data_IF_466058158333
#
_entry.id   IF_466058158333
#
_cell.length_a   1.000
_cell.length_b   1.000
_cell.length_c   1.000
_cell.angle_alpha   90.00
_cell.angle_beta   90.00
_cell.angle_gamma   90.00
#
_symmetry.space_group_name_H-M   'P 1'
#
loop_
_entity.id
_entity.type
_entity.pdbx_description
1 polymer ?
#
# COMPACT_ATOMS: atom_id res chain seq x y z
N UNK A 1 -11.39 -19.82 -17.93
CA UNK A 1 -11.26 -19.03 -17.03
C UNK A 1 -10.11 -17.91 -18.02
N UNK A 2 -10.13 -17.06 -17.70
CA UNK A 2 -9.38 -15.68 -18.35
C UNK A 2 -8.19 -15.20 -17.86
N UNK A 3 -7.03 -16.16 -18.23
CA UNK A 3 -5.75 -16.10 -17.78
C UNK A 3 -5.25 -14.47 -18.09
N UNK A 4 -5.87 -13.44 -18.53
CA UNK A 4 -5.30 -12.30 -18.71
C UNK A 4 -6.01 -11.54 -17.51
N UNK A 5 -7.80 -12.11 -17.15
CA UNK A 5 -7.80 -11.23 -16.31
C UNK A 5 -7.20 -11.96 -14.56
N UNK A 6 -6.97 -12.94 -14.71
CA UNK A 6 -6.13 -13.29 -13.21
C UNK A 6 -4.80 -13.05 -13.44
N UNK A 7 -3.95 -12.74 -14.71
CA UNK A 7 -2.98 -11.78 -14.95
C UNK A 7 -3.16 -10.46 -14.27
N UNK A 8 -3.88 -9.65 -14.66
CA UNK A 8 -4.48 -8.27 -14.47
C UNK A 8 -5.03 -8.27 -12.44
N UNK A 9 -5.45 -9.08 -11.63
CA UNK A 9 -5.67 -8.78 -11.28
C UNK A 9 -4.43 -9.64 -10.22
N UNK A 10 -3.74 -10.52 -10.21
CA UNK A 10 -2.15 -10.59 -10.04
C UNK A 10 -1.53 -9.42 -9.72
N UNK A 11 -0.98 -8.96 -11.05
CA UNK A 11 -0.19 -7.62 -11.01
C UNK A 11 -1.14 -6.44 -9.98
N UNK A 12 -2.51 -5.77 -9.67
CA UNK A 12 -3.10 -5.42 -8.94
C UNK A 12 -2.92 -5.28 -7.74
N UNK A 13 -3.05 -6.73 -7.28
CA UNK A 13 -2.64 -7.58 -5.89
C UNK A 13 -1.50 -7.20 -5.66
N UNK A 14 -0.41 -7.76 -6.06
CA UNK A 14 1.15 -7.44 -6.49
C UNK A 14 1.96 -5.90 -6.25
N UNK A 15 1.42 -5.18 -7.22
CA UNK A 15 1.95 -3.99 -7.31
C UNK A 15 1.40 -3.24 -5.86
N UNK A 16 0.11 -3.03 -4.86
CA UNK A 16 -0.29 -2.52 -3.79
C UNK A 16 0.69 -3.31 -2.73
N UNK A 17 1.10 -4.25 -3.02
CA UNK A 17 1.93 -4.81 -1.60
C UNK A 17 3.25 -4.22 -1.92
N UNK A 18 3.81 -4.50 -2.99
CA UNK A 18 5.09 -3.70 -3.98
C UNK A 18 5.57 -2.73 -2.95
N UNK A 19 4.52 -1.38 -3.29
CA UNK A 19 4.30 0.08 -3.41
C UNK A 19 4.10 0.03 -1.96
N UNK A 20 3.52 -1.17 -1.01
CA UNK A 20 3.70 -0.63 0.42
C UNK A 20 5.36 -0.92 1.15
N UNK A 21 5.66 -1.84 0.09
CA UNK A 21 7.08 -2.61 1.09
C UNK A 21 7.94 -1.42 0.61
N UNK A 22 7.97 -0.54 0.10
CA UNK A 22 8.68 0.26 -0.60
C UNK A 22 8.35 1.55 0.15
N UNK A 23 7.20 2.39 0.13
CA UNK A 23 6.70 3.31 1.37
C UNK A 23 7.55 3.04 2.23
N UNK A 24 7.07 2.03 3.18
CA UNK A 24 7.19 1.40 4.71
C UNK A 24 8.92 1.59 4.47
N UNK A 25 9.79 0.90 3.88
CA UNK A 25 11.29 1.01 3.76
C UNK A 25 11.73 2.01 3.87
N UNK A 26 11.21 3.19 2.51
CA UNK A 26 11.18 4.57 3.07
C UNK A 26 10.86 5.65 4.02
N UNK A 27 9.71 5.30 4.64
CA UNK A 27 9.57 6.04 5.74
C UNK A 27 10.46 5.76 6.90
N UNK A 28 11.05 3.92 6.87
CA UNK A 28 12.12 4.18 8.25
C UNK A 28 13.05 4.66 8.03
N UNK A 29 13.99 4.72 6.84
CA UNK A 29 14.97 5.52 6.48
C UNK A 29 15.01 7.03 6.94
N UNK A 30 14.38 7.45 6.41
CA UNK A 30 13.98 8.88 6.31
C UNK A 30 13.35 9.20 7.97
N UNK A 31 12.98 8.37 8.92
CA UNK A 31 12.56 8.11 10.33
C UNK A 31 13.90 8.41 11.02
N UNK A 32 15.02 7.32 10.69
CA UNK A 32 16.08 7.00 11.43
C UNK A 32 16.84 8.21 10.89
N UNK A 33 16.88 8.95 9.94
CA UNK A 33 17.47 10.09 9.48
C UNK A 33 16.46 11.69 9.90
N UNK A 34 16.21 11.33 11.09
CA UNK A 34 15.30 12.37 11.65
C UNK A 34 14.52 13.01 10.98
N UNK A 35 13.83 12.70 9.42
CA UNK A 35 13.89 13.28 8.67
C UNK A 35 11.63 12.94 8.95
N UNK A 36 11.20 13.08 10.23
CA UNK A 36 10.24 12.38 10.27
C UNK A 36 8.79 12.72 9.72
N UNK A 37 8.87 14.43 9.42
CA UNK A 37 7.51 14.62 8.44
C UNK A 37 7.20 14.15 7.40
N UNK A 38 8.51 13.48 6.31
CA UNK A 38 8.59 12.76 5.23
C UNK A 38 8.20 11.21 5.69
N UNK A 39 8.65 11.16 6.56
CA UNK A 39 8.53 9.52 7.39
C UNK A 39 6.89 9.29 7.49
N UNK A 40 6.12 10.29 8.02
CA UNK A 40 4.89 10.31 8.22
C UNK A 40 4.32 9.98 7.18
N UNK A 41 4.82 11.29 6.34
CA UNK A 41 4.34 10.63 4.85
C UNK A 41 3.63 9.29 4.26
N UNK A 42 5.06 8.90 4.17
CA UNK A 42 5.77 7.88 3.28
C UNK A 42 5.16 6.81 4.16
N UNK A 43 4.87 6.43 5.49
CA UNK A 43 4.16 5.77 6.24
C UNK A 43 2.97 5.91 6.24
N UNK A 44 2.21 6.72 6.26
CA UNK A 44 0.88 7.02 5.81
C UNK A 44 0.33 6.38 4.55
N UNK A 45 1.12 6.55 3.44
CA UNK A 45 1.10 5.45 2.10
C UNK A 45 1.46 4.19 1.54
N UNK A 46 2.27 3.63 2.95
CA UNK A 46 2.67 2.42 3.48
C UNK A 46 1.18 1.92 3.96
N UNK A 47 0.24 2.36 5.05
CA UNK A 47 -0.36 1.89 5.19
C UNK A 47 -1.98 1.89 4.11
N UNK A 48 -2.25 2.71 3.80
CA UNK A 48 -2.68 3.33 2.27
C UNK A 48 -2.95 1.52 1.55
N UNK A 49 -1.75 1.52 1.37
CA UNK A 49 -1.94 0.52 0.05
C UNK A 49 -1.79 -0.52 0.82
N UNK A 50 -1.29 -1.20 1.62
CA UNK A 50 -1.88 -2.50 2.30
C UNK A 50 -3.34 -2.63 2.96
N UNK A 51 -3.82 -1.29 3.12
CA UNK A 51 -5.78 -1.53 3.24
C UNK A 51 -6.04 -1.64 1.69
N UNK A 52 -5.26 -1.00 0.83
CA UNK A 52 -5.80 -1.21 -0.56
C UNK A 52 -5.43 -2.45 -1.45
N UNK A 53 -4.74 -3.31 -0.76
CA UNK A 53 -4.48 -4.52 -0.96
C UNK A 53 -5.56 -5.16 -0.80
N UNK A 54 -6.02 -4.82 0.88
CA UNK A 54 -7.24 -5.88 1.24
C UNK A 54 -8.51 -5.90 0.36
N UNK A 55 -8.79 -4.75 -0.22
CA UNK A 55 -10.09 -4.52 -1.47
C UNK A 55 -9.10 -5.54 -2.96
N UNK A 56 -8.23 -5.41 -2.78
CA UNK A 56 -7.44 -6.01 -4.25
C UNK A 56 -7.93 -7.61 -3.99
N UNK A 57 -7.67 -7.96 -2.75
CA UNK A 57 -7.84 -9.70 -2.38
C UNK A 57 -9.38 -10.12 -2.59
N UNK A 58 -10.28 -9.42 -3.40
CA UNK A 58 -11.70 -9.62 -3.31
C UNK A 58 -11.92 -9.94 -4.59
N UNK A 59 -12.25 -11.37 -4.96
CA UNK A 59 -12.43 -11.98 -6.03
C UNK A 59 -13.21 -11.44 -6.62
N UNK A 60 -14.56 -10.77 -6.12
CA UNK A 60 -16.08 -11.01 -6.58
C UNK A 60 -16.59 -10.67 -8.01
N UNK A 61 -17.79 -10.33 -8.62
CA UNK A 61 -18.29 -10.24 -10.39
C UNK A 61 -17.06 -9.13 -10.64
N UNK A 62 -17.22 -9.51 -11.64
CA UNK A 62 -16.64 -7.76 -12.68
C UNK A 62 -17.24 -6.50 -12.71
N UNK A 63 -18.52 -6.72 -12.43
CA UNK A 63 -19.47 -5.77 -11.80
C UNK A 63 -19.41 -5.21 -10.73
N UNK A 64 -17.96 -5.66 -9.79
CA UNK A 64 -17.48 -5.23 -8.26
C UNK A 64 -16.38 -4.61 -8.78
N UNK A 65 -15.42 -4.96 -9.95
CA UNK A 65 -14.02 -4.57 -10.31
C UNK A 65 -14.16 -2.55 -10.22
N UNK A 66 -14.81 -2.32 -11.11
CA UNK A 66 -15.18 -1.15 -10.74
C UNK A 66 -15.46 -0.60 -9.68
N UNK A 67 -16.19 -0.75 -8.83
CA UNK A 67 -16.13 -0.46 -7.56
C UNK A 67 -15.11 -0.76 -6.67
N UNK A 68 -14.36 -1.42 -6.12
CA UNK A 68 -13.45 -1.83 -5.69
C UNK A 68 -12.31 -0.68 -6.41
N UNK A 69 -12.04 -0.59 -7.55
CA UNK A 69 -11.03 0.28 -8.14
C UNK A 69 -11.52 2.10 -7.70
N UNK A 70 -12.97 1.76 -7.62
CA UNK A 70 -13.10 3.32 -7.13
C UNK A 70 -13.37 3.40 -6.12
N UNK A 71 -13.41 2.26 -4.79
CA UNK A 71 -12.96 2.89 -3.67
C UNK A 71 -11.15 2.84 -2.95
N UNK A 72 -10.48 1.87 -4.06
CA UNK A 72 -9.26 2.05 -3.27
C UNK A 72 -8.57 3.03 -4.35
N UNK A 73 -9.18 3.92 -5.00
CA UNK A 73 -8.75 5.34 -5.55
C UNK A 73 -9.22 6.46 -4.73
N UNK A 74 -10.11 6.41 -3.56
CA UNK A 74 -10.49 7.50 -3.37
C UNK A 74 -10.44 7.10 -1.53
N UNK A 75 -9.70 8.04 -1.03
CA UNK A 75 -9.52 7.42 0.34
C UNK A 75 -10.41 7.56 1.31
N UNK A 76 -10.88 8.94 1.02
CA UNK A 76 -12.32 9.15 2.30
C UNK A 76 -13.72 7.79 1.58
N UNK A 77 -13.43 7.30 0.74
CA UNK A 77 -14.25 5.98 0.97
C UNK A 77 -13.49 4.71 1.63
N UNK A 78 -12.37 4.65 1.10
CA UNK A 78 -11.45 3.36 1.82
C UNK A 78 -11.76 3.69 3.27
N UNK A 79 -11.61 4.85 3.78
CA UNK A 79 -11.66 4.66 5.65
C UNK A 79 -13.37 4.56 5.86
N UNK A 80 -14.30 5.11 5.32
CA UNK A 80 -15.44 4.85 5.56
C UNK A 80 -15.90 3.41 4.79
N UNK A 81 -15.51 2.93 4.20
CA UNK A 81 -15.49 1.53 3.71
C UNK A 81 -15.35 0.52 4.92
N UNK A 82 -13.69 0.92 4.94
CA UNK A 82 -13.16 0.18 6.18
C UNK A 82 -14.21 -0.02 7.98
N UNK A 83 -14.38 0.85 8.60
CA UNK A 83 -14.69 1.89 9.62
C UNK A 83 -16.31 1.73 9.38
N UNK A 84 -16.79 0.45 8.66
CA UNK A 84 -18.07 -0.20 8.99
C UNK A 84 -18.96 0.76 9.04
N UNK A 85 -19.42 1.93 8.50
CA UNK A 85 -20.42 3.19 8.27
C UNK A 85 -21.23 2.79 7.85
N UNK A 86 -22.49 2.32 8.19
CA UNK A 86 -23.58 1.82 8.05
C UNK A 86 -24.52 2.82 7.34
N UNK A 87 -24.50 4.12 7.30
CA UNK A 87 -24.48 5.23 6.24
C UNK A 87 -23.80 5.45 4.65
N UNK A 88 -22.54 4.18 4.90
CA UNK A 88 -22.05 4.76 3.58
C UNK A 88 -23.21 3.48 1.84
N UNK A 89 -22.86 4.23 1.12
CA UNK A 89 -23.42 3.65 -0.61
C UNK A 89 -23.57 2.43 -0.56
N UNK A 90 -21.93 1.74 0.07
CA UNK A 90 -20.89 0.66 -0.26
C UNK A 90 -21.61 -0.27 0.91
N UNK A 91 -22.40 0.23 1.48
CA UNK A 91 -22.51 -1.06 3.19
C UNK A 91 -22.77 -2.35 2.08
N UNK A 92 -23.85 -2.81 1.34
CA UNK A 92 -23.61 -4.01 1.09
C UNK A 92 -22.95 -4.96 0.51
N UNK A 93 -21.97 -4.02 -0.49
CA UNK A 93 -20.77 -4.79 -0.71
C UNK A 93 -19.55 -5.07 0.30
N UNK A 94 -19.89 -4.14 1.41
CA UNK A 94 -18.92 -4.03 2.17
C UNK A 94 -19.44 -5.44 3.48
N UNK A 95 -20.46 -5.86 3.50
CA UNK A 95 -20.64 -7.34 4.45
C UNK A 95 -20.78 -8.57 3.76
N UNK A 96 -20.67 -7.98 1.77
CA UNK A 96 -20.40 -9.41 0.95
C UNK A 96 -18.72 -9.30 1.36
N UNK A 97 -17.82 -8.24 1.28
CA UNK A 97 -16.55 -8.60 1.41
C UNK A 97 -15.84 -8.64 2.94
N UNK A 98 -16.93 -8.32 3.65
CA UNK A 98 -16.31 -8.90 5.21
C UNK A 98 -16.43 -10.55 5.36
N UNK A 99 -17.58 -11.17 4.43
CA UNK A 99 -17.58 -12.32 5.18
C UNK A 99 -16.65 -13.36 4.16
N UNK A 100 -16.40 -12.78 2.60
CA UNK A 100 -15.36 -13.33 1.90
C UNK A 100 -13.83 -13.33 2.95
N UNK A 101 -13.47 -12.25 3.52
CA UNK A 101 -12.53 -12.50 4.24
C UNK A 101 -12.36 -13.29 4.99
N UNK A 102 -13.68 -13.16 6.42
CA UNK A 102 -13.52 -13.87 7.34
C UNK A 102 -13.34 -15.27 6.55
N UNK A 103 -14.12 -15.36 5.84
CA UNK A 103 -13.85 -17.00 4.95
C UNK A 103 -12.70 -17.66 4.13
N UNK A 104 -12.05 -16.25 4.17
CA UNK A 104 -10.06 -16.84 3.54
C UNK A 104 -9.42 -17.14 4.72
N UNK A 105 -9.69 -16.20 5.41
CA UNK A 105 -8.87 -16.22 7.48
C UNK A 105 -8.62 -17.02 7.85
N UNK A 106 -10.53 -17.85 7.73
CA UNK A 106 -11.29 -18.87 8.78
C UNK A 106 -11.06 -18.21 9.93
N UNK A 107 -11.85 -17.35 9.95
CA UNK A 107 -12.31 -16.65 11.25
C UNK A 107 -13.64 -16.08 11.32
N UNK A 108 -14.33 -15.63 12.40
CA UNK A 108 -15.62 -15.20 12.49
C UNK A 108 -16.22 -13.92 11.71
N UNK A 109 -17.24 -13.57 11.13
CA UNK A 109 -17.24 -12.66 10.20
C UNK A 109 -17.35 -10.77 11.49
N UNK A 110 -17.52 -11.38 12.51
CA UNK A 110 -17.62 -10.09 14.15
C UNK A 110 -16.05 -9.59 14.04
N UNK A 111 -15.27 -10.84 14.06
CA UNK A 111 -13.78 -10.95 14.55
C UNK A 111 -12.94 -9.95 13.23
N UNK A 112 -13.32 -10.56 11.89
CA UNK A 112 -13.11 -9.64 11.12
C UNK A 112 -13.60 -8.27 10.60
N UNK A 113 -14.51 -8.00 11.11
CA UNK A 113 -15.27 -6.61 10.76
C UNK A 113 -14.56 -6.17 11.80
N UNK A 114 -14.50 -6.31 13.00
CA UNK A 114 -13.51 -5.63 13.99
C UNK A 114 -11.85 -5.33 13.59
N UNK A 115 -11.16 -6.17 13.02
CA UNK A 115 -9.91 -5.88 11.98
C UNK A 115 -10.18 -4.76 11.61
N UNK A 116 -11.15 -5.07 9.89
CA UNK A 116 -11.28 -3.90 9.34
C UNK A 116 -11.93 -2.67 9.87
N UNK A 117 -12.55 -2.37 10.88
CA UNK A 117 -12.94 -1.10 11.26
C UNK A 117 -11.35 -0.70 11.73
N UNK A 118 -10.98 -1.81 12.66
CA UNK A 118 -9.30 -1.22 13.67
C UNK A 118 -8.65 -0.35 12.35
N UNK A 119 -8.56 -0.98 11.03
CA UNK A 119 -7.61 -0.76 9.67
C UNK A 119 -8.29 0.69 9.31
N UNK A 120 -9.34 0.67 9.44
CA UNK A 120 -10.20 1.95 8.57
C UNK A 120 -10.25 3.27 9.33
N UNK A 121 -10.02 3.15 10.99
CA UNK A 121 -9.95 3.97 12.06
C UNK A 121 -8.55 3.97 12.02
N UNK A 122 -7.31 4.03 11.96
CA UNK A 122 -5.69 3.79 12.57
C UNK A 122 -5.22 4.79 10.37
N UNK A 123 -6.69 4.51 9.65
CA UNK A 123 -5.90 4.82 8.17
C UNK A 123 -6.69 6.27 8.34
N UNK A 124 -7.55 6.54 8.42
CA UNK A 124 -8.17 7.74 8.81
C UNK A 124 -7.84 8.55 9.77
N UNK A 125 -6.92 8.33 11.09
CA UNK A 125 -6.31 8.93 12.08
C UNK A 125 -4.79 9.71 11.40
N UNK A 126 -4.17 8.14 10.62
CA UNK A 126 -3.28 8.76 9.66
C UNK A 126 -3.11 9.59 8.50
N UNK A 127 -4.23 9.31 7.84
CA UNK A 127 -4.78 10.68 7.00
C UNK A 127 -4.80 11.74 7.41
N UNK A 128 -5.42 12.46 8.85
CA UNK A 128 -5.31 13.43 9.58
C UNK A 128 -4.28 13.91 10.05
N UNK A 129 -3.22 12.79 10.49
CA UNK A 129 -2.19 13.46 11.03
C UNK A 129 -0.89 13.90 9.99
N UNK A 130 -1.24 13.18 9.18
CA UNK A 130 -0.31 13.65 7.30
C UNK A 130 -1.04 15.13 6.63
N UNK A 131 -2.12 15.14 6.86
CA UNK A 131 -3.19 16.51 6.38
C UNK A 131 -2.67 17.13 7.54
N UNK A 132 -2.25 17.11 9.05
CA UNK A 132 -2.07 18.16 9.67
C UNK A 132 -0.72 18.25 9.58
N UNK A 133 0.14 18.10 9.13
CA UNK A 133 1.52 18.44 9.06
C UNK A 133 1.56 18.87 7.49
N UNK A 134 1.02 18.63 6.72
CA UNK A 134 0.83 18.97 5.00
C UNK A 134 0.03 20.94 5.21
N UNK A 135 -0.55 20.99 5.80
CA UNK A 135 -1.43 22.45 6.66
C UNK A 135 -0.45 23.21 7.28
N UNK A 136 0.31 22.61 8.34
CA UNK A 136 1.16 23.52 8.91
C UNK A 136 2.82 23.57 8.22
N UNK A 137 2.55 23.27 7.12
CA UNK A 137 3.76 24.09 5.89
C UNK A 137 4.83 22.80 6.05
N UNK A 138 5.48 22.44 4.76
CA UNK A 138 6.58 21.31 4.36
C UNK A 138 7.68 22.30 4.64
N UNK A 139 7.45 23.18 5.81
CA UNK A 139 8.91 24.32 5.94
C UNK A 139 9.62 23.57 7.50
N UNK A 140 10.96 23.76 7.11
CA UNK A 140 12.42 23.22 8.37
C UNK A 140 11.44 23.75 9.66
N UNK A 141 10.49 24.55 9.94
CA UNK A 141 9.98 24.89 11.15
C UNK A 141 9.29 23.67 12.07
N UNK A 142 9.10 23.12 11.54
CA UNK A 142 8.88 21.74 12.81
C UNK A 142 9.63 21.27 13.49
N UNK A 143 10.95 21.08 13.09
CA UNK A 143 12.13 20.74 13.44
C UNK A 143 12.64 21.76 14.61
N UNK A 144 12.38 23.37 13.89
CA UNK A 144 13.19 24.15 14.91
C UNK A 144 12.35 24.38 16.08
N UNK A 145 10.95 24.29 16.15
CA UNK A 145 9.71 25.12 16.92
C UNK A 145 9.48 23.92 17.61
N UNK A 146 10.24 24.07 18.96
CA UNK A 146 10.47 23.54 20.29
C UNK A 146 9.12 23.27 21.22
N UNK A 147 8.34 24.84 21.39
CA UNK A 147 7.77 25.08 22.01
C UNK A 147 6.56 25.65 21.51
N UNK A 148 5.21 25.47 21.79
CA UNK A 148 4.01 26.46 21.10
C UNK A 148 3.55 26.68 22.08
N UNK A 149 3.25 27.73 22.80
CA UNK A 149 1.66 27.81 24.19
C UNK A 149 0.47 27.91 23.12
N UNK A 150 -0.30 27.03 23.77
CA UNK A 150 -2.13 26.91 23.34
C UNK A 150 -3.07 28.04 24.08
N UNK A 151 -2.09 28.69 24.84
CA UNK A 151 -2.98 29.93 25.12
C UNK A 151 -4.56 29.73 26.01
N UNK A 152 -4.39 28.02 26.38
CA UNK A 152 -4.93 27.76 27.70
C UNK A 152 -4.44 27.48 28.52
N UNK A 153 -3.11 27.38 28.42
CA UNK A 153 -1.97 26.73 29.79
C UNK A 153 -1.54 25.31 29.10
N UNK A 154 -2.08 25.10 27.70
CA UNK A 154 -1.34 23.49 27.38
C UNK A 154 -0.29 24.31 26.70
N UNK A 155 0.59 23.25 26.64
CA UNK A 155 2.17 23.37 25.93
C UNK A 155 2.55 22.19 25.05
N UNK A 156 2.63 22.96 23.68
CA UNK A 156 2.96 21.45 22.93
C UNK A 156 4.21 21.58 22.60
N UNK A 157 5.05 20.34 22.33
CA UNK A 157 6.58 20.61 21.66
C UNK A 157 6.49 19.88 20.52
N UNK A 158 5.87 20.52 19.49
CA UNK A 158 5.64 20.14 17.57
C UNK A 158 6.51 18.72 17.39
N UNK A 159 8.14 18.98 17.78
CA UNK A 159 9.26 18.29 16.85
C UNK A 159 9.05 17.15 17.59
N UNK A 160 8.48 16.77 19.07
CA UNK A 160 8.30 15.31 19.85
C UNK A 160 7.42 14.68 19.62
N UNK A 161 6.45 15.76 19.19
CA UNK A 161 4.70 15.18 18.56
C UNK A 161 5.15 14.98 17.35
N UNK A 162 5.61 15.45 16.15
CA UNK A 162 5.79 15.03 15.22
C UNK A 162 6.70 13.24 14.85
N UNK A 163 7.82 13.07 15.68
CA UNK A 163 8.38 11.78 16.36
C UNK A 163 7.81 10.93 16.61
N UNK A 164 6.82 11.13 17.50
CA UNK A 164 5.93 10.03 18.16
C UNK A 164 4.99 9.92 17.03
N UNK A 165 3.98 10.53 16.33
CA UNK A 165 3.24 10.41 15.38
C UNK A 165 4.50 9.38 14.42
N UNK A 166 5.16 10.02 14.08
CA UNK A 166 6.30 9.11 12.87
C UNK A 166 6.58 7.54 13.37
N UNK A 167 7.09 7.20 14.56
CA UNK A 167 7.17 5.67 15.58
C UNK A 167 5.89 5.54 15.54
N UNK A 168 4.80 5.96 15.93
CA UNK A 168 3.14 5.46 15.70
C UNK A 168 3.12 4.77 14.42
N UNK A 169 3.26 5.72 13.62
CA UNK A 169 3.25 4.91 11.63
C UNK A 169 4.06 3.96 12.04
N UNK A 170 5.03 3.62 12.22
CA UNK A 170 5.83 2.79 11.63
C UNK A 170 5.84 1.93 12.49
N UNK A 171 5.07 1.72 13.92
CA UNK A 171 4.74 0.61 14.49
C UNK A 171 3.44 0.10 14.18
N UNK A 172 2.71 0.77 13.60
CA UNK A 172 1.10 -0.44 12.90
C UNK A 172 1.44 -1.09 11.97
N UNK A 173 2.70 0.05 10.81
CA UNK A 173 2.81 -1.12 9.61
C UNK A 173 3.11 -2.56 9.30
N UNK A 174 3.95 -2.80 10.74
CA UNK A 174 4.36 -4.17 10.78
C UNK A 174 2.92 -5.14 11.03
N UNK A 175 2.17 -4.71 11.77
CA UNK A 175 0.86 -5.10 12.23
C UNK A 175 0.03 -5.29 10.89
N UNK A 176 -0.07 -4.43 10.26
CA UNK A 176 -0.95 -4.40 9.01
C UNK A 176 -0.20 -5.42 8.00
N UNK A 177 0.94 -5.43 7.61
CA UNK A 177 1.61 -6.11 6.79
C UNK A 177 1.78 -7.60 7.35
N UNK A 178 1.50 -7.72 8.97
CA UNK A 178 1.55 -9.05 8.80
C UNK A 178 0.28 -10.41 8.72
N UNK A 179 -0.88 -9.32 8.87
CA UNK A 179 -2.28 -9.75 8.52
C UNK A 179 -2.63 -9.43 7.46
N UNK A 180 -1.97 -8.91 6.28
CA UNK A 180 -1.96 -8.90 5.11
C UNK A 180 -1.28 -9.99 4.23
N UNK A 181 -0.16 -10.15 4.77
CA UNK A 181 0.55 -11.38 4.37
C UNK A 181 -0.35 -12.84 4.80
N UNK A 182 -0.67 -12.83 5.56
CA UNK A 182 -1.14 -14.18 5.90
C UNK A 182 -2.19 -14.08 5.28
N UNK A 183 -3.51 -13.24 5.02
CA UNK A 183 -4.40 -13.18 3.94
C UNK A 183 -4.22 -13.81 2.68
N UNK A 184 -3.18 -13.36 2.28
CA UNK A 184 -2.30 -13.56 1.11
C UNK A 184 -2.06 -15.06 0.61
N UNK A 185 -1.26 -15.38 1.88
CA UNK A 185 -1.02 -16.69 1.95
C UNK A 185 -2.23 -17.45 2.02
N UNK A 186 -3.07 -17.67 2.46
CA UNK A 186 -4.26 -18.32 2.38
C UNK A 186 -5.20 -18.19 1.40
N UNK A 187 -5.44 -16.73 0.57
CA UNK A 187 -5.97 -16.59 -0.24
C UNK A 187 -5.63 -17.77 -1.50
N UNK A 188 -4.16 -17.33 -1.84
CA UNK A 188 -3.32 -18.22 -2.97
C UNK A 188 -3.96 -19.60 -2.31
N UNK A 189 -3.44 -20.39 -1.19
CA UNK A 189 -3.96 -21.59 -1.56
C UNK A 189 -5.12 -22.17 -1.37
N UNK A 190 -5.92 -21.29 -1.39
CA UNK A 190 -7.59 -21.04 -1.67
C UNK A 190 -8.01 -21.16 -3.17
N UNK A 191 -7.03 -20.15 -4.02
CA UNK A 191 -6.92 -20.62 -5.81
C UNK A 191 -7.33 -22.00 -6.45
N UNK A 192 -8.18 -21.83 -7.09
CA UNK A 192 -7.52 -23.01 -8.40
C UNK A 192 -6.19 -23.35 -8.27
N UNK A 193 -5.98 -24.72 -8.70
CA UNK A 193 -4.44 -25.45 -8.30
C UNK A 193 -3.49 -24.64 -9.82
N UNK A 194 -3.87 -24.84 -11.01
CA UNK A 194 -3.43 -23.91 -11.97
C UNK A 194 -3.00 -22.73 -11.92
N UNK A 195 -4.24 -21.96 -11.27
CA UNK A 195 -4.19 -20.26 -11.24
C UNK A 195 -3.15 -19.97 -10.18
N UNK A 196 -3.23 -20.66 -8.63
CA UNK A 196 -2.22 -20.62 -7.59
C UNK A 196 -1.16 -20.66 -7.91
N UNK A 197 -0.53 -21.10 -8.69
CA UNK A 197 0.78 -21.83 -9.42
C UNK A 197 0.92 -19.98 -10.14
N UNK A 198 0.70 -19.54 -11.25
CA UNK A 198 0.65 -18.44 -11.63
C UNK A 198 1.17 -17.60 -10.89
N UNK A 199 0.09 -17.59 -9.48
CA UNK A 199 0.29 -16.41 -8.90
C UNK A 199 1.61 -16.55 -7.78
N UNK A 200 2.11 -17.62 -7.66
CA UNK A 200 3.01 -17.90 -6.89
C UNK A 200 4.31 -17.73 -7.65
N UNK A 201 4.55 -18.02 -8.72
CA UNK A 201 5.60 -17.72 -9.41
C UNK A 201 6.03 -15.86 -9.81
N UNK A 202 4.46 -15.42 -9.56
CA UNK A 202 4.02 -13.94 -9.92
C UNK A 202 4.89 -13.36 -8.61
N UNK A 203 4.30 -13.92 -7.80
CA UNK A 203 4.51 -13.49 -5.89
C UNK A 203 6.25 -13.67 -6.05
N UNK A 204 6.93 -14.67 -6.31
CA UNK A 204 8.37 -14.84 -6.50
C UNK A 204 8.81 -13.55 -7.00
N UNK A 205 8.65 -13.56 -8.31
CA UNK A 205 9.28 -12.32 -8.79
C UNK A 205 9.55 -10.98 -8.44
N UNK A 206 7.95 -10.60 -8.13
CA UNK A 206 7.59 -9.31 -7.33
C UNK A 206 8.59 -9.08 -6.24
N UNK A 207 8.65 -10.00 -5.14
CA UNK A 207 9.82 -9.68 -4.19
C UNK A 207 11.02 -9.76 -4.53
N UNK A 208 11.45 -10.65 -5.32
CA UNK A 208 12.70 -10.60 -6.15
C UNK A 208 12.83 -9.04 -6.78
N UNK A 209 12.13 -8.66 -7.40
CA UNK A 209 12.32 -7.40 -8.20
C UNK A 209 12.40 -6.09 -6.97
N UNK A 210 11.54 -6.18 -5.86
CA UNK A 210 11.16 -5.33 -4.74
C UNK A 210 12.89 -4.87 -4.44
N UNK A 211 13.43 -6.40 -3.90
CA UNK A 211 14.36 -5.99 -3.42
C UNK A 211 15.83 -5.71 -4.38
N UNK A 212 15.86 -5.96 -5.69
CA UNK A 212 16.64 -5.26 -6.60
C UNK A 212 16.10 -3.64 -6.40
N UNK A 213 15.41 -3.36 -6.27
CA UNK A 213 14.61 -1.96 -6.31
C UNK A 213 15.24 -0.77 -5.21
N UNK A 214 14.94 -1.70 -3.76
CA UNK A 214 15.15 -1.32 -2.72
C UNK A 214 16.45 -1.59 -2.76
N UNK A 215 17.72 -2.31 -3.47
CA UNK A 215 19.04 -2.06 -3.31
C UNK A 215 19.90 -0.78 -4.12
N UNK A 216 19.02 -0.86 -5.44
CA UNK A 216 19.05 0.21 -6.47
C UNK A 216 18.96 1.66 -5.36
N UNK A 217 18.17 1.83 -5.37
CA UNK A 217 17.57 3.31 -4.65
C UNK A 217 18.25 3.29 -3.02
N UNK A 218 18.89 2.57 -2.66
CA UNK A 218 19.57 2.67 -1.44
C UNK A 218 18.57 2.79 -0.21
N UNK A 219 17.49 1.69 -0.36
CA UNK A 219 16.45 1.70 0.65
C UNK A 219 17.24 0.78 2.32
N UNK A 220 17.56 -0.15 1.65
CA UNK A 220 18.21 -1.21 2.57
C UNK A 220 19.50 -0.46 2.96
N UNK A 221 19.19 -1.18 5.05
CA UNK A 221 18.61 -2.21 5.41
C UNK A 221 17.41 -2.28 5.42
N UNK A 222 16.55 -3.06 5.00
CA UNK A 222 15.28 -2.97 5.33
C UNK A 222 14.68 -2.88 7.04
N UNK A 223 13.30 -2.71 7.23
CA UNK A 223 12.94 -3.13 8.70
C UNK A 223 12.76 -4.69 8.74
N UNK A 224 13.33 -4.71 10.53
CA UNK A 224 13.46 -6.35 9.88
C UNK A 224 11.99 -7.58 10.25
N UNK A 225 10.83 -7.02 10.55
CA UNK A 225 9.87 -7.02 10.55
C UNK A 225 8.87 -7.36 8.87
N UNK A 226 9.77 -6.67 8.32
CA UNK A 226 9.31 -6.80 6.96
C UNK A 226 10.06 -7.38 6.19
N UNK A 227 11.73 -7.49 6.11
CA UNK A 227 12.52 -8.30 5.69
C UNK A 227 12.29 -9.70 6.12
N UNK A 228 11.84 -10.16 7.46
CA UNK A 228 11.75 -11.46 7.52
C UNK A 228 10.52 -12.07 7.11
N UNK A 229 9.27 -11.20 7.06
CA UNK A 229 8.11 -11.42 6.18
C UNK A 229 8.53 -11.88 4.89
N UNK A 230 8.89 -10.96 4.01
CA UNK A 230 8.95 -10.85 2.58
C UNK A 230 9.94 -12.30 2.30
N UNK A 231 10.96 -12.48 3.40
CA UNK A 231 11.67 -14.20 3.37
C UNK A 231 10.61 -14.96 3.47
N UNK A 232 9.70 -15.13 4.29
CA UNK A 232 8.73 -16.19 4.95
C UNK A 232 8.14 -15.95 3.81
N UNK A 233 7.31 -15.09 3.34
CA UNK A 233 6.28 -15.28 2.16
C UNK A 233 6.93 -15.88 0.87
N UNK A 234 7.97 -15.35 0.44
CA UNK A 234 8.63 -16.11 -0.97
C UNK A 234 9.00 -17.58 -0.56
N UNK A 235 9.77 -17.62 0.81
CA UNK A 235 9.76 -19.32 1.20
C UNK A 235 8.05 -20.02 0.69
N UNK A 236 7.16 -19.72 1.53
CA UNK A 236 5.88 -19.97 1.68
C UNK A 236 5.83 -20.48 -0.26
N UNK A 237 5.98 -19.51 -1.12
CA UNK A 237 5.71 -19.43 -2.51
C UNK A 237 6.62 -20.15 -3.44
N UNK A 238 7.60 -20.42 -2.28
CA UNK A 238 8.57 -21.71 -3.16
C UNK A 238 8.01 -22.70 -2.86
N UNK A 239 7.84 -23.24 -1.84
CA UNK A 239 7.50 -24.66 -0.97
C UNK A 239 6.16 -24.89 -1.91
N UNK A 240 5.27 -23.69 -2.09
CA UNK A 240 3.57 -24.41 -2.64
C UNK A 240 4.42 -24.22 -3.94
N UNK A 241 4.93 -24.14 -4.93
CA UNK A 241 5.10 -23.81 -6.58
C UNK A 241 5.22 -25.30 -7.16
N UNK A 242 4.54 -25.63 -7.92
CA UNK A 242 4.91 -26.88 -8.90
C UNK A 242 5.17 -25.84 -10.39
N UNK A 243 6.58 -25.49 -10.77
CA UNK A 243 6.64 -25.63 -12.00
C UNK A 243 6.16 -26.48 -13.18
N UNK A 244 5.57 -27.61 -13.05
CA UNK A 244 5.20 -27.98 -13.81
C UNK A 244 3.74 -28.00 -14.41
N UNK A 245 3.06 -27.20 -13.26
CA UNK A 245 1.78 -26.71 -13.51
C UNK A 245 1.49 -25.51 -14.13
N UNK A 246 2.68 -24.76 -14.61
CA UNK A 246 2.63 -23.71 -15.06
C UNK A 246 2.75 -23.89 -16.61
N UNK A 247 1.82 -24.19 -17.32
CA UNK A 247 2.05 -24.33 -18.84
C UNK A 247 1.49 -22.78 -19.51
N UNK A 248 2.60 -22.50 -20.43
CA UNK A 248 2.32 -21.19 -21.00
C UNK A 248 1.96 -19.95 -19.78
N UNK A 249 3.30 -19.92 -19.25
CA UNK A 249 3.40 -18.51 -18.44
C UNK A 249 3.68 -17.41 -19.26
N UNK A 250 4.19 -17.26 -20.56
CA UNK A 250 4.07 -16.22 -21.21
C UNK A 250 2.93 -15.49 -21.37
N UNK A 251 1.50 -15.75 -21.75
CA UNK A 251 0.19 -15.54 -21.96
C UNK A 251 -0.17 -14.62 -20.32
N UNK A 252 0.84 -15.18 -19.70
CA UNK A 252 -0.05 -14.53 -18.15
C UNK A 252 0.87 -13.62 -18.08
N UNK A 253 2.18 -13.54 -18.15
CA UNK A 253 3.34 -12.32 -17.98
C UNK A 253 2.94 -11.44 -19.35
N UNK A 254 2.63 -11.54 -20.40
CA UNK A 254 2.11 -10.98 -21.32
C UNK A 254 0.78 -9.60 -20.83
N UNK A 255 0.10 -10.27 -19.65
CA UNK A 255 -1.20 -9.63 -19.31
C UNK A 255 -0.34 -8.38 -18.17
N UNK A 256 0.80 -9.29 -17.13
CA UNK A 256 1.36 -8.27 -16.45
C UNK A 256 2.42 -7.33 -17.13
N UNK A 257 2.82 -7.35 -18.38
CA UNK A 257 3.38 -6.50 -18.96
C UNK A 257 2.65 -5.36 -19.75
N UNK A 258 1.38 -5.54 -19.90
CA UNK A 258 0.25 -4.78 -20.52
C UNK A 258 -0.02 -3.69 -19.46
N UNK A 259 0.09 -3.91 -18.25
CA UNK A 259 -0.38 -3.21 -17.04
C UNK A 259 1.04 -2.12 -16.73
N UNK A 260 2.11 -3.09 -16.57
CA UNK A 260 3.62 -2.50 -16.74
C UNK A 260 3.58 -1.21 -18.38
N UNK A 261 3.09 -1.68 -19.41
CA UNK A 261 3.09 -0.51 -20.18
C UNK A 261 1.85 0.20 -20.93
N UNK A 262 1.26 0.81 -19.52
CA UNK A 262 0.01 1.64 -19.36
C UNK A 262 1.11 3.27 -20.43
N UNK A 263 1.17 2.83 -21.35
CA UNK A 263 1.78 3.83 -22.48
C UNK A 263 1.21 5.48 -22.00
N UNK A 264 -0.23 5.70 -22.03
CA UNK A 264 -1.09 6.72 -21.34
C UNK A 264 -0.06 7.11 -20.16
N UNK A 265 -0.10 6.56 -19.35
CA UNK A 265 0.50 7.17 -18.12
C UNK A 265 1.90 7.67 -18.47
N UNK A 266 2.78 7.27 -18.96
CA UNK A 266 4.27 7.35 -18.87
C UNK A 266 4.40 8.46 -20.08
N UNK A 267 3.04 8.74 -21.32
CA UNK A 267 2.99 9.98 -22.30
C UNK A 267 2.79 11.12 -21.30
N UNK A 268 1.85 10.44 -20.12
CA UNK A 268 1.47 11.52 -19.33
C UNK A 268 2.96 12.19 -18.33
N UNK A 269 3.87 10.90 -17.77
CA UNK A 269 4.87 11.36 -16.98
C UNK A 269 6.11 12.12 -18.04
N UNK A 270 6.23 11.68 -19.72
CA UNK A 270 6.96 12.22 -19.92
C UNK A 270 6.56 14.02 -20.69
N UNK A 271 5.25 13.95 -20.81
CA UNK A 271 4.83 15.21 -21.41
C UNK A 271 5.11 16.14 -20.23
N UNK A 272 4.71 16.27 -19.14
CA UNK A 272 4.93 16.97 -17.29
C UNK A 272 6.04 16.93 -17.59
N UNK A 273 7.00 16.11 -17.83
CA UNK A 273 8.51 16.20 -18.06
C UNK A 273 9.22 17.22 -18.64
N UNK A 274 8.47 17.12 -20.31
CA UNK A 274 9.06 18.51 -20.82
C UNK A 274 8.60 19.53 -20.65
N UNK A 275 7.06 19.65 -19.89
CA UNK A 275 6.29 21.03 -19.90
C UNK A 275 7.61 21.49 -18.49
N UNK A 276 7.90 20.87 -17.33
CA UNK A 276 8.75 21.11 -16.46
C UNK A 276 10.10 21.52 -16.72
N UNK A 277 10.35 20.84 -17.94
CA UNK A 277 11.98 21.37 -18.52
C UNK A 277 11.66 22.87 -19.29
N UNK A 278 10.84 22.76 -19.65
CA UNK A 278 10.27 24.13 -20.69
C UNK A 278 10.42 25.17 -19.65
N UNK A 279 9.63 25.16 -18.45
CA UNK A 279 9.07 25.85 -17.48
C UNK A 279 10.34 26.23 -16.69
N UNK A 280 11.35 25.54 -16.05
CA UNK A 280 12.72 25.32 -15.73
C UNK A 280 13.56 26.49 -17.03
N UNK A 281 13.80 26.45 -18.18
CA UNK A 281 14.41 26.97 -19.20
C UNK A 281 13.84 28.60 -18.92
N UNK A 282 12.36 28.38 -19.01
CA UNK A 282 11.57 29.57 -18.73
C UNK A 282 12.44 30.45 -17.64
N UNK A 283 12.09 29.96 -16.41
CA UNK A 283 12.60 30.74 -14.96
C UNK A 283 14.10 30.95 -15.41
N UNK A 284 15.22 30.17 -15.88
CA UNK A 284 16.29 30.53 -16.21
C UNK A 284 16.34 31.80 -16.90
N UNK A 285 15.71 31.92 -17.73
CA UNK A 285 15.74 32.93 -18.75
C UNK A 285 15.20 34.83 -17.91
N UNK A 286 14.77 34.36 -16.67
CA UNK A 286 14.07 35.59 -15.75
C UNK A 286 15.65 36.20 -14.99
N UNK A 287 16.80 35.81 -14.93
CA UNK A 287 17.86 36.03 -14.36
C UNK A 287 17.54 36.47 -12.66
N UNK A 288 17.13 35.40 -11.76
CA UNK A 288 17.01 35.90 -10.77
C UNK A 288 17.94 34.68 -9.93
#
# INVERSE_FOLDING_TARGET
MDMKLEGEWSELLFSYLTASWYDWGVSSQLSASNTHCWSVTSGYYAHYMLAASLLNMYRGTYKEERLVKRIASNHSKMCNFLSNNKYNKEYSFRLQFNSELANIMKISEDEMDRKLQIIGDSLFSAKKARESHTYHVIVVSHQTVNIVDLGDGGIVKPAKLVSKISETMLDIVPILHTFVLTMVEKLLLGLEDTVKHYHLKHLIQEVDDFYKLAEGERILPLPYSMDNGLKRLKNFAVEHLDNTKIEHYSDFEESLLSFTEKKENYQDLQSNYDYLNQALENVKKLNI
#
